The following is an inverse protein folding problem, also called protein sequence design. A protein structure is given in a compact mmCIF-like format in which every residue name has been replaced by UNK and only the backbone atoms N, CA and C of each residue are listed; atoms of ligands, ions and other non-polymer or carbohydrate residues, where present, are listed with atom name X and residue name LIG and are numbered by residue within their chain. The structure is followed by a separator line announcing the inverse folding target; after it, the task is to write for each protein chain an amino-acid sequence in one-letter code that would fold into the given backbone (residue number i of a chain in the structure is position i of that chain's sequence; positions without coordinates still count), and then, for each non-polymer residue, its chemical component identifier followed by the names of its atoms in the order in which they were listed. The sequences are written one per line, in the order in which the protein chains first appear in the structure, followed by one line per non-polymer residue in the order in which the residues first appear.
data_IF_848574388248
#
_entry.id   IF_848574388248
#
_cell.length_a   1.000
_cell.length_b   1.000
_cell.length_c   1.000
_cell.angle_alpha   90.00
_cell.angle_beta   90.00
_cell.angle_gamma   90.00
#
_symmetry.space_group_name_H-M   'P 1'
#
loop_
_entity.id
_entity.type
_entity.pdbx_description
1 polymer ?
#
# COMPACT_ATOMS: atom_id res chain seq x y z
N UNK A 1 -50.49 -29.41 23.74
CA UNK A 1 -49.90 -28.56 25.00
C UNK A 1 -48.55 -29.40 25.01
N UNK A 2 -47.65 -28.57 25.20
CA UNK A 2 -46.06 -28.42 25.79
C UNK A 2 -45.60 -30.06 25.84
N UNK A 3 -44.02 -30.29 25.70
CA UNK A 3 -43.11 -30.04 26.23
C UNK A 3 -42.40 -30.96 25.93
N UNK A 4 -40.43 -30.22 25.88
CA UNK A 4 -39.25 -30.98 25.92
C UNK A 4 -38.81 -31.34 24.41
N UNK A 5 -37.69 -31.59 24.37
CA UNK A 5 -36.32 -31.32 25.24
C UNK A 5 -35.00 -30.74 24.25
N UNK A 6 -34.71 -29.62 24.78
CA UNK A 6 -33.10 -29.06 23.66
C UNK A 6 -31.94 -29.98 24.43
N UNK A 7 -31.10 -29.33 24.09
CA UNK A 7 -29.52 -29.86 24.15
C UNK A 7 -29.18 -31.37 23.65
N UNK A 8 -28.05 -31.26 22.75
CA UNK A 8 -26.87 -31.64 22.91
C UNK A 8 -26.06 -30.54 21.42
N UNK A 9 -25.10 -29.75 21.08
CA UNK A 9 -23.61 -29.58 20.29
C UNK A 9 -23.46 -31.04 19.67
N UNK A 10 -23.42 -30.73 18.30
CA UNK A 10 -21.80 -30.71 17.80
C UNK A 10 -21.53 -29.96 16.84
N UNK A 11 -19.86 -29.18 16.73
CA UNK A 11 -19.41 -29.01 15.87
C UNK A 11 -18.81 -29.20 14.65
N UNK A 12 -19.11 -29.02 13.45
CA UNK A 12 -17.41 -28.96 12.32
C UNK A 12 -18.46 -28.07 10.49
N UNK A 13 -16.88 -26.65 10.83
CA UNK A 13 -15.87 -26.72 9.67
C UNK A 13 -16.83 -26.85 8.47
N UNK A 14 -17.02 -25.64 7.87
CA UNK A 14 -15.98 -25.31 6.13
C UNK A 14 -15.76 -26.35 5.14
N UNK A 15 -16.91 -25.83 3.59
CA UNK A 15 -15.59 -26.11 2.70
C UNK A 15 -16.30 -27.26 1.78
N UNK A 16 -17.24 -27.08 0.59
CA UNK A 16 -17.17 -27.66 -0.64
C UNK A 16 -18.57 -27.95 -1.50
N UNK A 17 -18.54 -26.60 -2.16
CA UNK A 17 -19.33 -26.47 -2.98
C UNK A 17 -18.85 -25.77 -4.26
N UNK A 18 -17.81 -26.21 -5.20
CA UNK A 18 -17.35 -25.71 -6.69
C UNK A 18 -16.55 -27.25 -7.06
N UNK A 19 -16.55 -28.06 -7.47
CA UNK A 19 -16.16 -28.97 -7.69
C UNK A 19 -16.99 -29.73 -8.88
N UNK A 20 -18.48 -29.37 -9.24
CA UNK A 20 -19.41 -29.83 -9.96
C UNK A 20 -19.37 -28.74 -11.15
N UNK A 21 -19.11 -27.88 -11.22
CA UNK A 21 -19.55 -27.21 -12.40
C UNK A 21 -18.22 -27.14 -13.97
N UNK A 22 -16.99 -27.20 -13.03
CA UNK A 22 -16.15 -27.53 -14.44
C UNK A 22 -15.77 -28.48 -15.35
N UNK A 23 -17.03 -29.43 -15.37
CA UNK A 23 -16.23 -30.72 -16.14
C UNK A 23 -17.54 -30.77 -16.99
N UNK A 24 -18.31 -29.89 -17.32
CA UNK A 24 -18.88 -30.37 -18.76
C UNK A 24 -18.59 -28.80 -19.95
N UNK A 25 -17.56 -28.38 -19.65
CA UNK A 25 -17.03 -27.69 -20.86
C UNK A 25 -15.76 -28.04 -20.79
N UNK A 26 -15.07 -29.16 -21.90
CA UNK A 26 -14.22 -29.31 -22.33
C UNK A 26 -12.23 -28.06 -22.25
N UNK A 27 -12.42 -27.35 -21.57
CA UNK A 27 -11.61 -26.69 -21.75
C UNK A 27 -9.93 -27.62 -20.91
N UNK A 28 -9.51 -28.08 -22.15
CA UNK A 28 -7.67 -28.29 -21.58
C UNK A 28 -7.09 -26.95 -21.10
N UNK A 29 -6.79 -27.16 -19.77
CA UNK A 29 -5.51 -26.19 -19.39
C UNK A 29 -4.32 -26.53 -19.60
N UNK A 30 -3.94 -25.89 -20.85
CA UNK A 30 -2.73 -25.27 -20.89
C UNK A 30 -2.18 -24.53 -20.07
N UNK A 31 -1.30 -25.83 -18.95
CA UNK A 31 0.00 -24.67 -18.43
C UNK A 31 0.91 -23.66 -18.99
N UNK A 32 0.60 -22.99 -18.77
CA UNK A 32 1.36 -21.90 -18.94
C UNK A 32 2.28 -21.90 -17.57
N UNK A 33 3.51 -21.43 -18.15
CA UNK A 33 4.43 -21.16 -17.06
C UNK A 33 4.09 -19.71 -16.30
N UNK A 34 3.78 -19.84 -15.09
CA UNK A 34 3.15 -18.82 -14.86
C UNK A 34 4.26 -17.90 -14.24
N UNK A 35 4.54 -16.63 -15.75
CA UNK A 35 5.38 -15.92 -15.12
C UNK A 35 4.27 -14.52 -14.89
N UNK A 36 3.29 -14.81 -14.99
CA UNK A 36 2.53 -13.46 -15.23
C UNK A 36 1.08 -13.65 -14.85
N UNK A 37 1.17 -14.26 -13.67
CA UNK A 37 -0.36 -13.97 -12.68
C UNK A 37 -0.22 -12.74 -11.80
N UNK A 38 -0.63 -11.93 -11.80
CA UNK A 38 -0.31 -10.53 -11.27
C UNK A 38 -0.95 -11.47 -9.65
N UNK A 39 -0.51 -11.65 -9.31
CA UNK A 39 -0.34 -11.84 -7.90
C UNK A 39 -0.46 -10.25 -6.91
N UNK A 40 -1.80 -10.25 -6.69
CA UNK A 40 -1.78 -9.05 -5.86
C UNK A 40 -0.82 -9.04 -4.68
N UNK A 41 0.60 -8.22 -4.87
CA UNK A 41 1.55 -7.81 -4.09
C UNK A 41 1.14 -7.87 -2.73
N UNK A 42 1.57 -8.08 -1.79
CA UNK A 42 1.26 -8.59 -0.10
C UNK A 42 1.22 -7.09 0.33
N UNK A 43 0.51 -6.04 0.60
CA UNK A 43 0.43 -5.10 0.88
C UNK A 43 1.71 -4.38 1.42
N UNK A 44 2.57 -3.95 0.84
CA UNK A 44 3.72 -3.24 0.72
C UNK A 44 4.12 -3.34 2.88
N UNK A 45 4.58 -4.00 2.85
CA UNK A 45 4.71 -4.12 4.87
C UNK A 45 5.97 -3.38 5.29
N UNK A 46 6.11 -2.31 6.58
CA UNK A 46 7.19 -1.87 7.02
C UNK A 46 8.31 -2.86 7.06
N UNK A 47 8.17 -4.08 7.61
CA UNK A 47 9.12 -5.10 7.40
C UNK A 47 9.87 -5.92 6.16
N UNK A 48 9.46 -5.48 4.42
CA UNK A 48 10.13 -5.71 3.78
C UNK A 48 11.32 -5.63 3.47
N UNK A 49 12.65 -6.68 2.98
CA UNK A 49 13.56 -6.13 2.89
C UNK A 49 13.49 -4.98 1.50
N UNK A 50 14.42 -4.12 1.26
CA UNK A 50 14.45 -3.13 0.56
C UNK A 50 15.46 -3.93 -0.62
N UNK A 51 15.38 -3.82 -2.08
CA UNK A 51 15.63 -3.84 -2.66
C UNK A 51 16.89 -2.88 -3.45
N UNK A 52 18.23 -3.22 -4.05
CA UNK A 52 19.06 -2.89 -4.50
C UNK A 52 18.08 -1.59 -5.74
N UNK A 53 17.31 -2.15 -6.31
CA UNK A 53 16.54 -0.99 -7.48
C UNK A 53 15.63 -0.11 -6.62
N UNK A 54 15.00 -0.50 -6.04
CA UNK A 54 14.35 0.39 -4.88
C UNK A 54 15.19 1.29 -4.11
N UNK A 55 16.40 0.82 -3.68
CA UNK A 55 17.28 2.51 -3.38
C UNK A 55 17.71 3.23 -4.45
N UNK A 56 17.94 2.80 -5.56
CA UNK A 56 18.35 3.12 -6.71
C UNK A 56 17.45 4.51 -7.29
N UNK A 57 15.91 4.02 -7.31
CA UNK A 57 14.62 4.63 -7.57
C UNK A 57 14.61 5.68 -6.05
N UNK A 58 14.82 5.55 -5.70
CA UNK A 58 14.50 6.36 -4.56
C UNK A 58 15.74 7.39 -4.81
N UNK A 59 17.30 7.05 -5.08
CA UNK A 59 18.04 8.13 -5.19
C UNK A 59 17.71 9.16 -6.48
N UNK A 60 17.29 8.69 -7.71
CA UNK A 60 17.08 8.95 -8.98
C UNK A 60 16.07 9.85 -8.38
N UNK A 61 15.14 9.61 -7.41
CA UNK A 61 14.04 10.77 -7.21
C UNK A 61 14.56 11.81 -6.17
N UNK A 62 15.27 11.20 -5.50
CA UNK A 62 16.02 12.47 -4.23
C UNK A 62 16.72 13.38 -5.56
N UNK A 63 17.67 12.92 -6.55
CA UNK A 63 18.37 13.88 -7.74
C UNK A 63 17.16 14.66 -8.32
N UNK A 64 15.68 14.69 -8.32
CA UNK A 64 15.05 15.85 -8.95
C UNK A 64 14.56 14.89 -10.04
N UNK A 65 14.04 13.68 -10.44
CA UNK A 65 13.70 12.92 -11.31
C UNK A 65 12.05 12.89 -10.75
N UNK A 66 11.43 13.17 -11.35
CA UNK A 66 9.72 13.23 -11.37
C UNK A 66 9.30 11.35 -11.54
N UNK A 67 8.59 11.46 -10.67
CA UNK A 67 7.38 9.65 -10.84
C UNK A 67 6.90 9.43 -12.35
N UNK A 68 6.89 10.11 -12.82
CA UNK A 68 6.55 10.06 -14.22
C UNK A 68 7.82 9.36 -15.40
N UNK A 69 8.82 10.05 -15.07
CA UNK A 69 9.96 10.31 -15.43
C UNK A 69 11.09 8.81 -15.06
N UNK A 70 10.58 8.17 -13.93
CA UNK A 70 10.97 7.12 -13.12
C UNK A 70 10.72 6.10 -13.70
N UNK A 71 8.69 5.96 -13.74
CA UNK A 71 8.24 5.06 -14.28
C UNK A 71 8.70 4.71 -16.02
N UNK A 72 9.09 5.76 -16.74
CA UNK A 72 9.38 5.23 -18.47
C UNK A 72 10.93 4.99 -18.08
N UNK A 73 11.66 5.32 -17.59
CA UNK A 73 12.85 4.83 -17.44
C UNK A 73 13.10 3.67 -17.19
N UNK A 74 12.46 3.14 -15.83
CA UNK A 74 12.39 1.54 -15.71
C UNK A 74 11.22 0.86 -16.07
N UNK A 75 10.53 1.23 -16.98
CA UNK A 75 9.64 0.26 -17.65
C UNK A 75 8.75 -0.33 -17.23
N UNK A 76 8.06 0.55 -15.88
CA UNK A 76 7.18 0.31 -14.84
C UNK A 76 6.47 1.27 -14.50
N UNK A 77 4.90 1.06 -14.03
CA UNK A 77 3.98 2.12 -13.59
C UNK A 77 3.70 2.82 -12.59
N UNK A 78 3.37 3.99 -12.58
CA UNK A 78 3.96 5.22 -11.80
C UNK A 78 3.43 4.50 -9.83
N UNK A 79 2.01 3.51 -10.08
CA UNK A 79 2.06 2.89 -9.12
C UNK A 79 3.14 2.37 -8.47
N UNK A 80 3.86 1.68 -9.12
CA UNK A 80 5.09 0.54 -8.73
C UNK A 80 6.26 1.21 -8.37
N UNK A 81 6.41 2.41 -9.14
CA UNK A 81 7.24 3.50 -8.36
C UNK A 81 6.72 4.01 -7.29
N UNK A 82 5.46 4.11 -6.60
CA UNK A 82 5.26 4.17 -5.63
C UNK A 82 5.35 3.43 -4.29
N UNK A 83 5.14 2.17 -4.98
CA UNK A 83 5.66 1.12 -3.82
C UNK A 83 6.98 1.35 -3.52
N UNK A 84 8.11 1.16 -4.63
CA UNK A 84 8.99 1.15 -4.04
C UNK A 84 9.85 2.57 -3.56
N UNK A 85 9.47 3.96 -3.16
CA UNK A 85 9.43 4.61 -2.95
C UNK A 85 8.78 4.63 -1.10
N UNK A 86 7.87 4.05 -1.12
CA UNK A 86 6.97 3.65 0.05
C UNK A 86 7.84 2.83 1.02
N UNK A 87 8.68 1.77 0.40
CA UNK A 87 9.43 0.57 0.99
C UNK A 87 10.45 1.32 1.18
N UNK A 88 11.24 2.40 0.49
CA UNK A 88 12.27 3.23 0.91
C UNK A 88 12.12 3.70 2.56
N UNK A 89 11.12 4.92 2.24
CA UNK A 89 10.49 5.28 3.60
C UNK A 89 10.41 4.63 4.70
N UNK A 90 9.61 4.09 4.70
CA UNK A 90 9.11 2.63 5.92
C UNK A 90 10.65 2.20 6.57
N UNK A 91 11.59 2.26 5.93
CA UNK A 91 13.18 1.43 6.06
C UNK A 91 13.49 2.84 6.74
N UNK A 92 13.23 3.92 6.91
CA UNK A 92 14.24 5.40 7.03
C UNK A 92 14.97 5.89 6.34
N UNK A 93 14.52 6.00 4.72
CA UNK A 93 15.54 6.94 3.78
C UNK A 93 14.62 7.62 3.77
N UNK A 94 15.17 9.26 4.19
CA UNK A 94 14.68 10.05 3.40
C UNK A 94 14.95 10.00 1.89
N UNK A 95 13.23 10.91 1.82
CA UNK A 95 12.74 11.27 0.42
C UNK A 95 12.22 12.59 0.33
N UNK A 96 12.70 13.00 -0.93
CA UNK A 96 12.30 14.50 -1.37
C UNK A 96 10.63 14.92 -1.43
N UNK A 97 10.33 15.76 -0.22
CA UNK A 97 9.35 16.12 -0.17
C UNK A 97 8.65 17.03 -1.46
N UNK A 98 9.30 17.79 -2.08
CA UNK A 98 8.89 18.65 -2.97
C UNK A 98 7.70 18.28 -4.20
N UNK A 99 8.88 16.78 -4.61
CA UNK A 99 8.36 15.76 -6.21
C UNK A 99 6.93 15.52 -5.63
N UNK A 100 6.83 14.94 -4.36
CA UNK A 100 5.04 14.27 -4.03
C UNK A 100 3.88 15.43 -3.79
N UNK A 101 4.90 16.69 -2.96
CA UNK A 101 3.82 17.99 -3.59
C UNK A 101 3.47 18.13 -4.99
N UNK A 102 4.25 18.28 -5.84
CA UNK A 102 3.78 18.61 -7.19
C UNK A 102 2.79 17.86 -7.84
N UNK A 103 2.93 16.45 -7.17
CA UNK A 103 1.55 15.14 -7.80
C UNK A 103 0.29 15.17 -7.04
N UNK A 104 0.43 15.63 -6.09
CA UNK A 104 -0.97 15.60 -5.55
C UNK A 104 -1.44 17.07 -5.71
N UNK A 105 -2.90 16.96 -5.53
CA UNK A 105 -3.84 17.85 -6.11
C UNK A 105 -4.53 18.47 -5.73
N UNK A 106 -4.61 18.04 -4.41
CA UNK A 106 -5.79 18.10 -3.27
C UNK A 106 -5.73 19.55 -2.60
N UNK A 107 -6.58 20.03 -1.75
CA UNK A 107 -6.64 21.46 -1.35
C UNK A 107 -5.49 21.60 -0.22
N UNK A 108 -4.88 22.56 0.03
CA UNK A 108 -4.13 22.32 1.44
C UNK A 108 -4.91 21.81 2.85
N UNK A 109 -6.61 22.37 2.77
CA UNK A 109 -7.16 21.82 4.13
C UNK A 109 -7.87 20.41 3.75
N UNK A 110 -7.86 19.60 2.94
CA UNK A 110 -8.14 18.35 2.50
C UNK A 110 -6.66 17.53 2.89
N UNK A 111 -5.30 18.02 2.98
CA UNK A 111 -4.62 17.53 3.10
C UNK A 111 -4.24 17.48 4.57
N UNK A 112 -4.57 18.39 5.46
CA UNK A 112 -4.04 18.58 6.81
C UNK A 112 -5.16 17.67 7.59
N UNK A 113 -6.70 17.26 6.96
CA UNK A 113 -7.38 16.53 7.42
C UNK A 113 -6.80 15.20 7.41
N UNK A 114 -5.88 14.88 6.00
CA UNK A 114 -5.36 12.95 6.41
C UNK A 114 -4.25 12.96 6.80
N UNK A 115 -3.09 13.94 6.95
CA UNK A 115 -2.26 13.85 7.73
C UNK A 115 -2.58 13.63 9.19
N UNK A 116 -3.44 14.33 9.88
CA UNK A 116 -4.18 14.17 11.42
C UNK A 116 -4.35 12.66 11.01
N UNK A 117 -5.48 11.89 9.85
CA UNK A 117 -5.92 10.78 10.35
C UNK A 117 -4.64 9.91 10.29
N UNK A 118 -3.70 10.29 9.39
CA UNK A 118 -2.14 9.51 9.42
C UNK A 118 -1.56 9.16 10.83
N UNK A 119 -1.72 10.19 11.79
CA UNK A 119 -0.95 10.48 12.95
C UNK A 119 -2.09 9.57 13.73
N UNK A 120 -3.34 9.87 13.74
CA UNK A 120 -4.70 8.88 14.83
C UNK A 120 -4.06 7.28 14.68
N UNK A 121 -4.85 7.08 13.29
CA UNK A 121 -4.79 5.74 12.65
C UNK A 121 -3.60 5.10 12.24
N UNK A 122 -2.28 5.39 12.59
CA UNK A 122 -1.11 5.13 11.68
C UNK A 122 -0.73 4.87 10.05
N UNK A 123 -0.32 4.94 9.56
CA UNK A 123 0.78 5.01 8.72
C UNK A 123 0.28 3.73 7.90
N UNK A 124 0.07 2.31 8.47
CA UNK A 124 0.20 1.21 7.93
C UNK A 124 -0.51 0.90 7.04
N UNK A 125 -2.18 0.59 7.23
CA UNK A 125 -3.27 0.92 6.36
C UNK A 125 -4.09 1.97 5.86
N UNK A 126 -4.38 2.05 4.47
CA UNK A 126 -4.88 3.48 3.92
C UNK A 126 -6.67 2.67 4.39
N UNK A 127 -6.79 2.04 4.07
CA UNK A 127 -8.65 1.73 4.68
C UNK A 127 -8.86 2.34 5.90
N UNK A 128 -8.26 1.96 7.07
CA UNK A 128 -9.58 2.78 7.84
C UNK A 128 -9.16 4.66 7.87
N UNK A 129 -7.95 4.94 6.97
CA UNK A 129 -7.81 6.55 6.63
C UNK A 129 -8.89 7.22 5.60
N UNK A 130 -9.00 5.89 4.70
CA UNK A 130 -9.94 6.02 3.94
C UNK A 130 -11.30 6.24 4.48
N UNK A 131 -12.09 5.38 5.41
CA UNK A 131 -13.23 4.85 5.83
C UNK A 131 -13.07 6.45 6.88
N UNK A 132 -12.58 6.89 7.81
CA UNK A 132 -12.31 8.10 8.80
C UNK A 132 -13.19 9.04 7.58
N UNK A 133 -12.20 9.66 6.78
CA UNK A 133 -12.44 10.26 5.41
C UNK A 133 -13.54 10.41 4.65
N UNK A 134 -14.55 9.10 5.14
CA UNK A 134 -15.42 9.11 4.37
C UNK A 134 -15.50 8.78 2.67
N UNK A 135 -14.08 8.43 2.34
CA UNK A 135 -13.69 8.29 1.24
C UNK A 135 -13.60 9.64 0.07
N UNK A 136 -13.70 10.68 0.63
CA UNK A 136 -13.66 12.44 -0.16
C UNK A 136 -12.54 12.12 -0.43
N UNK A 137 -11.11 11.59 0.10
CA UNK A 137 -9.83 11.39 -0.97
C UNK A 137 -9.50 10.18 -1.51
N UNK A 138 -9.02 10.11 -2.63
CA UNK A 138 -8.54 9.12 -3.81
C UNK A 138 -7.55 8.41 -3.18
N UNK A 139 -7.57 7.22 -3.37
CA UNK A 139 -6.21 5.89 -3.03
C UNK A 139 -5.24 6.69 -3.75
N UNK A 140 -5.42 6.80 -5.03
CA UNK A 140 -3.66 7.07 -5.55
C UNK A 140 -3.11 9.12 -4.32
N UNK A 141 -4.16 9.57 -4.15
CA UNK A 141 -4.23 10.93 -2.97
C UNK A 141 -3.61 10.23 -1.91
N UNK A 142 -4.10 9.26 -1.25
CA UNK A 142 -3.73 8.68 0.09
C UNK A 142 -2.44 8.16 -0.09
N UNK A 143 -1.68 7.46 -0.69
CA UNK A 143 -0.82 6.58 -1.31
C UNK A 143 0.47 8.11 -1.17
N UNK A 144 0.27 8.97 -2.02
CA UNK A 144 1.27 10.06 -1.77
C UNK A 144 1.48 10.58 -0.64
N UNK A 145 0.18 11.05 0.06
CA UNK A 145 0.41 11.56 1.06
C UNK A 145 1.03 10.78 2.18
N UNK A 146 0.68 9.90 2.35
CA UNK A 146 1.25 8.73 3.34
C UNK A 146 2.74 8.97 3.28
N UNK A 147 3.63 8.85 1.65
CA UNK A 147 4.56 9.01 1.84
C UNK A 147 5.42 10.09 2.22
N UNK A 148 4.56 11.33 1.54
CA UNK A 148 4.79 12.81 2.41
C UNK A 148 5.19 12.94 3.75
N UNK A 149 4.19 12.15 4.63
CA UNK A 149 4.33 12.18 6.07
C UNK A 149 5.28 11.15 6.31
N UNK A 150 5.42 9.94 5.90
CA UNK A 150 6.70 9.37 6.01
C UNK A 150 8.32 10.29 6.07
N UNK A 151 8.11 10.65 4.56
CA UNK A 151 9.24 11.95 4.59
C UNK A 151 9.79 12.62 5.45
N UNK A 152 8.24 13.50 5.81
CA UNK A 152 8.33 14.12 7.62
C UNK A 152 8.65 13.62 8.93
N UNK A 153 8.42 12.29 8.72
CA UNK A 153 8.66 11.98 9.61
C UNK A 153 10.60 11.35 9.77
N UNK A 154 10.58 10.65 8.60
CA UNK A 154 12.53 10.45 8.80
C UNK A 154 13.20 11.95 8.73
N UNK A 155 13.18 13.24 7.83
CA UNK A 155 13.58 14.21 8.77
C UNK A 155 13.19 14.91 9.85
N UNK A 156 12.38 14.66 10.55
CA UNK A 156 12.07 14.50 12.29
C UNK A 156 13.44 13.77 13.20
N UNK A 157 14.09 12.88 12.39
CA UNK A 157 14.59 12.37 12.93
C UNK A 157 16.06 12.81 13.21
N UNK A 158 16.64 13.95 12.63
CA UNK A 158 17.75 14.28 12.42
C UNK A 158 18.32 15.70 13.17
N UNK A 159 17.13 16.17 14.03
CA UNK A 159 17.33 17.53 14.62
C UNK A 159 17.50 17.16 15.94
N UNK A 160 17.71 15.61 16.45
CA UNK A 160 17.75 15.45 17.86
C UNK A 160 19.38 15.08 17.96
N UNK A 161 20.09 15.45 17.18
CA UNK A 161 21.55 14.63 17.36
C UNK A 161 22.48 16.40 17.01
N UNK A 162 22.26 16.90 17.43
CA UNK A 162 22.88 18.46 17.27
C UNK A 162 22.77 19.00 19.11
N UNK A 163 23.51 18.39 19.82
CA UNK A 163 23.64 18.89 21.42
C UNK A 163 24.57 17.83 22.10
N UNK A 164 25.53 17.66 21.72
CA UNK A 164 26.82 17.31 22.58
C UNK A 164 27.71 18.20 22.08
#
# INVERSE_FOLDING_TARGET
MCKLFAVKYLVATSSSVTSRYCRERGLQEKTRPAKNASARSPLPTTNSPITPKSQLIAGEFNAGKSIAELASQFKVTPRTIFEHLFKCAANGHALRAEGLEEYSRIDSTERAKVLEAFEKLGGNYLKPVFDALNGEVSYDELHVLRLYHLSLQNRRGEDESATE
#
